data_IF_636525809377
#
_entry.id   IF_636525809377
#
_cell.length_a   1.000
_cell.length_b   1.000
_cell.length_c   1.000
_cell.angle_alpha   90.00
_cell.angle_beta   90.00
_cell.angle_gamma   90.00
#
_symmetry.space_group_name_H-M   'P 1'
#
loop_
_entity.id
_entity.type
_entity.pdbx_description
1 polymer ?
#
# COMPACT_ATOMS: atom_id res chain seq x y z
N UNK A 1 19.92 -23.46 31.63
CA UNK A 1 21.39 -21.81 31.93
C UNK A 1 20.70 -20.81 31.99
N UNK A 2 21.03 -19.66 32.45
CA UNK A 2 21.20 -18.31 32.23
C UNK A 2 21.33 -18.01 31.02
N UNK A 3 22.32 -17.98 29.90
CA UNK A 3 22.63 -17.96 28.98
C UNK A 3 22.36 -18.06 27.98
N UNK A 4 21.27 -20.05 28.16
CA UNK A 4 20.49 -19.96 26.95
C UNK A 4 19.15 -19.59 27.01
N UNK A 5 18.59 -19.07 28.20
CA UNK A 5 17.37 -18.64 28.47
C UNK A 5 17.34 -17.37 27.63
N UNK A 6 18.61 -16.33 28.11
CA UNK A 6 18.24 -14.86 27.81
C UNK A 6 18.46 -15.18 26.10
N UNK A 7 19.03 -15.90 25.46
CA UNK A 7 19.36 -16.18 24.40
C UNK A 7 17.97 -16.74 23.23
N UNK A 8 17.03 -17.39 23.97
CA UNK A 8 15.66 -17.77 23.46
C UNK A 8 14.69 -16.93 23.66
N UNK A 9 15.16 -16.10 24.75
CA UNK A 9 14.01 -14.60 25.03
C UNK A 9 14.66 -13.35 23.93
N UNK A 10 15.33 -13.82 23.47
CA UNK A 10 16.17 -12.54 22.53
C UNK A 10 15.21 -13.03 21.16
N UNK A 11 15.57 -14.60 20.78
CA UNK A 11 15.11 -14.76 19.45
C UNK A 11 13.57 -14.55 19.27
N UNK A 12 12.89 -15.29 20.82
CA UNK A 12 11.17 -14.84 20.29
C UNK A 12 11.04 -13.17 20.22
N UNK A 13 11.89 -12.70 21.01
CA UNK A 13 11.36 -10.94 20.83
C UNK A 13 12.02 -10.58 19.42
N UNK A 14 12.65 -10.73 18.69
CA UNK A 14 13.07 -10.93 17.17
C UNK A 14 12.20 -11.23 16.24
N UNK A 15 11.42 -12.43 16.34
CA UNK A 15 10.56 -13.07 15.98
C UNK A 15 9.04 -12.61 16.12
N UNK A 16 8.64 -11.54 17.43
CA UNK A 16 7.37 -11.52 17.40
C UNK A 16 7.50 -9.29 16.79
N UNK A 17 8.81 -9.42 16.73
CA UNK A 17 9.41 -8.10 16.08
C UNK A 17 8.81 -7.91 14.79
N UNK A 18 9.52 -8.96 13.93
CA UNK A 18 9.53 -9.47 12.41
C UNK A 18 8.08 -10.09 11.72
N UNK A 19 7.61 -10.24 13.25
CA UNK A 19 5.74 -10.85 13.01
C UNK A 19 5.27 -9.22 12.33
N UNK A 20 5.54 -8.56 13.57
CA UNK A 20 4.91 -7.30 13.60
C UNK A 20 4.76 -6.10 12.23
N UNK A 21 6.14 -6.36 12.12
CA UNK A 21 6.97 -5.52 10.89
C UNK A 21 6.04 -6.58 9.47
N UNK A 22 6.20 -7.50 9.52
CA UNK A 22 5.68 -7.68 8.29
C UNK A 22 4.28 -7.84 8.49
N UNK A 23 3.09 -7.53 8.98
CA UNK A 23 2.03 -7.05 9.37
C UNK A 23 1.89 -5.72 8.83
N UNK A 24 2.04 -5.20 9.44
CA UNK A 24 3.04 -3.63 8.63
C UNK A 24 3.28 -3.28 7.26
N UNK A 25 4.13 -4.38 6.75
CA UNK A 25 4.42 -4.49 5.54
C UNK A 25 3.35 -4.57 4.38
N UNK A 26 2.38 -5.63 5.00
CA UNK A 26 1.16 -6.14 4.22
C UNK A 26 0.31 -4.94 3.94
N UNK A 27 0.23 -4.39 5.38
CA UNK A 27 -0.89 -3.31 5.87
C UNK A 27 -0.42 -2.09 4.08
N UNK A 28 0.46 -1.77 4.81
CA UNK A 28 1.26 -0.82 3.55
C UNK A 28 1.00 -1.50 2.53
N UNK A 29 1.51 -1.92 1.96
CA UNK A 29 1.43 -2.45 0.42
C UNK A 29 0.36 -2.83 -0.26
N UNK A 30 -0.97 -3.05 0.50
CA UNK A 30 -2.87 -3.03 0.09
C UNK A 30 -2.64 -2.08 0.23
N UNK A 31 -2.44 -0.77 1.47
CA UNK A 31 -3.03 0.61 1.05
C UNK A 31 -2.64 1.32 0.01
N UNK A 32 -0.90 1.17 0.14
CA UNK A 32 -0.46 2.03 -1.47
C UNK A 32 -1.53 1.59 -3.08
N UNK A 33 -2.05 -0.05 -2.97
CA UNK A 33 -2.08 -0.67 -4.40
C UNK A 33 -3.48 -0.16 -4.47
N UNK A 34 -4.33 -0.06 -3.39
CA UNK A 34 -5.74 0.59 -3.29
C UNK A 34 -5.67 2.27 -3.60
N UNK A 35 -4.41 2.76 -2.94
CA UNK A 35 -4.50 4.39 -3.08
C UNK A 35 -4.34 4.28 -4.81
N UNK A 36 -3.32 3.82 -5.41
CA UNK A 36 -2.78 3.54 -7.20
C UNK A 36 -3.79 3.29 -7.89
N UNK A 37 -4.40 2.55 -7.58
CA UNK A 37 -5.91 2.28 -7.98
C UNK A 37 -6.92 2.94 -8.46
N UNK A 38 -7.01 3.63 -6.98
CA UNK A 38 -8.00 4.96 -7.09
C UNK A 38 -7.31 6.26 -8.48
N UNK A 39 -6.38 6.47 -7.53
CA UNK A 39 -5.42 7.16 -8.41
C UNK A 39 -5.34 7.27 -9.93
N UNK A 40 -5.54 5.95 -10.08
CA UNK A 40 -5.54 5.47 -11.85
C UNK A 40 -6.91 5.46 -12.10
N UNK A 41 -7.81 5.33 -11.62
CA UNK A 41 -9.74 5.36 -11.69
C UNK A 41 -9.63 7.05 -12.18
N UNK A 42 -9.25 7.57 -10.87
CA UNK A 42 -9.73 9.15 -10.78
C UNK A 42 -8.73 9.58 -12.27
N UNK A 43 -7.59 9.40 -12.83
CA UNK A 43 -7.11 9.89 -13.36
C UNK A 43 -7.75 9.91 -15.35
N UNK A 44 -8.19 8.33 -14.90
CA UNK A 44 -8.86 8.02 -16.27
C UNK A 44 -10.24 8.64 -16.32
N UNK A 45 -10.96 8.83 -15.52
CA UNK A 45 -12.37 9.92 -15.40
C UNK A 45 -12.05 11.14 -15.94
N UNK A 46 -11.08 11.56 -14.92
CA UNK A 46 -10.40 13.30 -15.45
C UNK A 46 -10.00 13.21 -17.06
N UNK A 47 -9.66 12.12 -17.66
CA UNK A 47 -8.91 12.08 -19.01
C UNK A 47 -9.89 12.14 -19.77
N UNK A 48 -11.44 11.45 -19.31
CA UNK A 48 -12.40 11.19 -20.25
C UNK A 48 -13.22 12.40 -20.40
N UNK A 49 -13.55 12.81 -19.22
CA UNK A 49 -13.99 14.46 -18.88
C UNK A 49 -13.74 15.73 -19.68
N UNK A 50 -12.31 15.83 -19.38
CA UNK A 50 -11.59 16.83 -20.90
C UNK A 50 -12.03 16.13 -22.34
N UNK A 51 -11.78 14.97 -22.16
CA UNK A 51 -11.63 14.49 -23.90
C UNK A 51 -13.21 15.19 -24.39
N UNK A 52 -14.15 14.35 -23.57
CA UNK A 52 -15.83 14.64 -23.97
C UNK A 52 -15.63 16.07 -24.09
N UNK A 53 -15.32 17.01 -23.10
CA UNK A 53 -15.75 18.80 -23.69
C UNK A 53 -15.03 19.16 -24.43
N UNK A 54 -13.47 18.48 -24.55
CA UNK A 54 -12.67 19.04 -26.12
C UNK A 54 -13.82 18.35 -27.14
N UNK A 55 -14.28 17.54 -27.46
CA UNK A 55 -15.00 16.90 -28.51
C UNK A 55 -15.89 17.91 -28.69
N UNK A 56 -16.66 18.08 -27.81
CA UNK A 56 -17.96 18.94 -27.44
C UNK A 56 -18.06 19.93 -28.56
N UNK A 57 -16.72 21.06 -27.65
CA UNK A 57 -16.55 22.40 -28.21
C UNK A 57 -15.72 21.82 -29.85
N UNK A 58 -15.50 21.11 -30.09
CA UNK A 58 -14.78 21.01 -31.38
C UNK A 58 -16.08 20.69 -32.50
N UNK A 59 -16.77 20.00 -32.39
CA UNK A 59 -18.35 19.94 -32.74
C UNK A 59 -18.92 21.28 -33.46
N UNK A 60 -18.85 21.96 -32.29
CA UNK A 60 -19.72 23.35 -33.05
C UNK A 60 -19.06 24.37 -33.59
#
# INVERSE_FOLDING_TARGET
>A
TEGGGFELKKVASLGQVASFATIIAVVNVVLLTALSMLSAVLYNISATLVGGIGVTLTDD
#
